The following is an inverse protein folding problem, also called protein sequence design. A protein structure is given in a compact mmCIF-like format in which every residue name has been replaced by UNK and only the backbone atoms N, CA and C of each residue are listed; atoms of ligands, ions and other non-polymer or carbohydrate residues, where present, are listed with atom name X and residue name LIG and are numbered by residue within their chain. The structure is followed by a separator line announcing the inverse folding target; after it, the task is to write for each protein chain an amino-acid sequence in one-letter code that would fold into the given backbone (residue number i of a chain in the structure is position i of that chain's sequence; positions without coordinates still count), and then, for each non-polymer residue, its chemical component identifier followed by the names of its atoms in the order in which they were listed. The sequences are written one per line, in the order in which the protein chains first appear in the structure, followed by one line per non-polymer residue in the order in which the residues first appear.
data_IF_360724102071
#
_entry.id   IF_360724102071
#
_cell.length_a   1.000
_cell.length_b   1.000
_cell.length_c   1.000
_cell.angle_alpha   90.00
_cell.angle_beta   90.00
_cell.angle_gamma   90.00
#
_symmetry.space_group_name_H-M   'P 1'
#
loop_
_entity.id
_entity.type
_entity.pdbx_description
1 polymer ?
#
# COMPACT_ATOMS: atom_id res chain seq x y z
N UNK A 1 27.01 20.51 28.34
CA UNK A 1 26.58 19.46 28.77
C UNK A 1 26.82 18.18 28.69
N UNK A 2 27.51 17.18 29.15
CA UNK A 2 27.43 16.23 28.47
C UNK A 2 26.09 15.41 28.76
N UNK A 3 25.64 14.13 28.00
CA UNK A 3 24.90 13.54 28.36
C UNK A 3 25.22 12.54 29.85
N UNK A 4 24.55 12.43 30.90
CA UNK A 4 24.84 11.49 31.80
C UNK A 4 24.17 10.34 31.43
N UNK A 5 25.30 9.31 30.96
CA UNK A 5 25.32 7.76 30.75
C UNK A 5 24.65 6.91 31.95
N UNK A 6 24.43 7.47 33.37
CA UNK A 6 23.69 6.72 34.27
C UNK A 6 22.18 6.62 34.55
N UNK A 7 21.80 7.71 33.58
CA UNK A 7 20.54 7.76 33.67
C UNK A 7 19.98 6.83 32.53
N UNK A 8 20.75 6.42 31.58
CA UNK A 8 20.60 5.19 30.64
C UNK A 8 20.36 3.78 30.96
N UNK A 9 21.28 3.79 32.64
CA UNK A 9 20.94 2.31 33.08
C UNK A 9 19.34 2.54 33.42
N UNK A 10 18.23 3.47 33.69
CA UNK A 10 16.55 3.65 34.21
C UNK A 10 16.03 2.87 33.02
N UNK A 11 16.87 2.85 31.74
CA UNK A 11 15.79 2.54 30.17
C UNK A 11 15.24 0.78 30.02
N UNK A 12 15.96 0.07 30.69
CA UNK A 12 15.29 -0.86 30.77
C UNK A 12 14.20 -1.30 31.42
N UNK A 13 14.50 -0.88 32.96
CA UNK A 13 12.97 -1.07 33.46
C UNK A 13 11.94 -0.07 32.97
N UNK A 14 12.18 1.03 32.36
CA UNK A 14 11.34 1.77 31.52
C UNK A 14 10.50 0.80 30.38
N UNK A 15 11.19 -0.13 29.75
CA UNK A 15 10.89 -1.04 28.54
C UNK A 15 10.40 -1.78 28.86
N UNK A 16 10.39 -2.52 30.07
CA UNK A 16 9.35 -3.51 30.81
C UNK A 16 8.37 -2.97 31.11
N UNK A 17 8.50 -1.68 32.12
CA UNK A 17 6.74 -1.24 32.37
C UNK A 17 5.96 -1.28 31.35
N UNK A 18 6.42 -0.51 30.31
CA UNK A 18 5.90 -0.64 28.58
C UNK A 18 5.41 -1.62 28.27
N UNK A 19 6.38 -2.65 28.15
CA UNK A 19 5.80 -3.94 27.59
C UNK A 19 4.56 -4.64 28.64
N UNK A 20 4.55 -4.29 29.50
CA UNK A 20 3.85 -4.96 30.91
C UNK A 20 2.17 -4.23 30.38
N UNK A 21 2.57 -2.37 29.81
CA UNK A 21 1.12 -2.01 29.59
C UNK A 21 0.86 -2.95 28.43
N UNK A 22 1.53 -3.59 27.61
CA UNK A 22 0.86 -3.98 26.29
C UNK A 22 0.06 -4.99 26.98
N UNK A 23 0.28 -5.82 27.60
CA UNK A 23 -0.57 -7.02 28.21
C UNK A 23 -2.10 -6.35 29.27
N UNK A 24 -1.71 -5.43 29.45
CA UNK A 24 -3.03 -4.73 31.12
C UNK A 24 -3.92 -4.05 29.72
N UNK A 25 -3.47 -3.09 28.84
CA UNK A 25 -4.04 -2.62 27.98
C UNK A 25 -4.63 -3.20 26.98
N UNK A 26 -3.77 -4.18 25.82
CA UNK A 26 -4.51 -5.03 25.07
C UNK A 26 -5.08 -4.74 23.82
N UNK A 27 -6.04 -3.25 23.56
CA UNK A 27 -6.81 -3.04 22.75
C UNK A 27 -5.98 -2.43 21.85
N UNK A 28 -5.02 -1.96 22.11
CA UNK A 28 -3.96 -0.62 20.93
C UNK A 28 -2.80 -1.84 20.54
N UNK A 29 -2.57 -2.74 20.72
CA UNK A 29 -2.06 -3.78 20.12
C UNK A 29 -2.32 -4.81 19.49
N UNK A 30 -1.89 -4.87 18.18
CA UNK A 30 -1.85 -6.36 17.44
C UNK A 30 -1.02 -7.09 17.29
N UNK A 31 0.13 -7.50 18.35
CA UNK A 31 1.12 -8.42 18.80
C UNK A 31 0.55 -10.17 18.69
N UNK A 32 1.34 -10.85 17.24
CA UNK A 32 0.89 -11.85 17.23
C UNK A 32 1.63 -12.25 15.90
N UNK A 33 1.46 -13.74 15.39
CA UNK A 33 1.75 -14.52 13.68
C UNK A 33 0.63 -14.12 12.96
N UNK A 34 -0.25 -12.88 13.28
CA UNK A 34 -0.88 -12.38 11.75
C UNK A 34 -0.84 -11.39 11.38
N UNK A 35 0.30 -10.72 10.59
CA UNK A 35 0.42 -9.35 9.95
C UNK A 35 -0.56 -8.92 9.22
N UNK A 36 -1.18 -7.65 9.90
CA UNK A 36 -1.80 -6.60 9.76
C UNK A 36 -0.78 -5.99 7.80
N UNK A 37 -2.51 -6.13 7.12
CA UNK A 37 -1.32 -4.74 5.76
C UNK A 37 -0.83 -3.59 6.72
N UNK A 38 0.65 -3.56 5.39
CA UNK A 38 1.59 -2.33 5.81
C UNK A 38 1.00 -0.96 5.22
N UNK A 39 0.74 0.26 5.95
CA UNK A 39 0.53 1.26 5.51
C UNK A 39 1.79 1.92 4.61
N UNK A 40 2.90 1.50 4.59
CA UNK A 40 4.16 2.11 4.28
C UNK A 40 4.03 0.90 2.47
N UNK A 41 4.02 -0.21 2.56
CA UNK A 41 3.37 -1.16 1.26
C UNK A 41 2.40 -0.67 0.70
N UNK A 42 1.34 -0.08 1.04
CA UNK A 42 0.06 0.36 0.56
C UNK A 42 0.49 1.54 -0.26
N UNK A 43 1.00 2.61 0.47
CA UNK A 43 1.83 3.51 -0.05
C UNK A 43 2.40 3.43 -1.29
N UNK A 44 3.45 2.45 -1.39
CA UNK A 44 4.29 2.06 -2.75
C UNK A 44 3.12 1.63 -3.19
N UNK A 45 2.42 0.68 -3.13
CA UNK A 45 1.45 0.00 -4.27
C UNK A 45 0.76 1.16 -5.17
N UNK A 46 0.37 2.22 -4.58
CA UNK A 46 -0.36 3.21 -5.21
C UNK A 46 0.71 3.95 -5.95
N UNK A 47 1.85 4.42 -5.40
CA UNK A 47 3.01 5.54 -6.58
C UNK A 47 3.30 3.87 -7.36
N UNK A 48 3.31 2.57 -7.46
CA UNK A 48 3.39 1.70 -8.87
C UNK A 48 2.52 1.73 -9.51
N UNK A 49 1.39 2.10 -8.69
CA UNK A 49 0.15 2.14 -9.54
C UNK A 49 0.23 3.35 -10.67
N UNK A 50 0.62 4.84 -9.30
CA UNK A 50 0.71 6.29 -10.54
C UNK A 50 1.61 6.04 -11.80
N UNK A 51 2.91 5.23 -11.64
CA UNK A 51 3.56 5.04 -12.64
C UNK A 51 3.11 4.40 -13.69
N UNK A 52 2.50 3.36 -13.81
CA UNK A 52 1.61 2.65 -14.70
C UNK A 52 0.77 3.46 -15.19
N UNK A 53 -0.30 4.46 -14.43
CA UNK A 53 -0.77 4.89 -14.95
C UNK A 53 -0.47 6.46 -15.60
N UNK A 54 0.62 6.83 -15.37
CA UNK A 54 0.88 8.36 -15.79
C UNK A 54 2.32 7.71 -15.73
N UNK A 55 2.98 6.95 -16.75
CA UNK A 55 3.81 6.97 -17.64
C UNK A 55 4.43 7.74 -17.75
N UNK A 56 5.76 8.69 -17.41
CA UNK A 56 6.83 9.62 -17.80
C UNK A 56 6.64 11.06 -16.72
N UNK A 57 5.57 11.15 -16.31
CA UNK A 57 4.95 12.08 -15.05
C UNK A 57 5.85 12.30 -13.43
N UNK A 58 6.06 10.95 -13.63
CA UNK A 58 6.65 10.47 -12.05
C UNK A 58 8.08 10.09 -11.91
N UNK A 59 8.23 8.76 -11.47
CA UNK A 59 9.86 8.80 -10.94
C UNK A 59 10.59 8.42 -12.13
N UNK A 60 10.35 8.10 -13.60
CA UNK A 60 10.94 7.35 -14.32
C UNK A 60 10.83 9.17 -15.40
N UNK A 61 12.02 9.54 -15.66
CA UNK A 61 11.88 10.65 -17.34
C UNK A 61 11.83 10.26 -18.82
N UNK A 62 12.89 9.19 -18.54
CA UNK A 62 13.31 8.96 -19.80
C UNK A 62 12.33 7.29 -20.91
N UNK A 63 11.33 7.62 -20.39
CA UNK A 63 10.43 6.72 -20.92
C UNK A 63 10.06 6.75 -22.38
N UNK A 64 9.91 5.25 -23.73
CA UNK A 64 9.63 5.43 -24.84
C UNK A 64 9.22 4.42 -25.05
N UNK A 65 8.47 4.23 -26.27
CA UNK A 65 8.01 3.08 -26.87
C UNK A 65 9.06 1.55 -27.09
N UNK A 66 10.43 2.20 -26.73
CA UNK A 66 11.63 0.83 -27.00
C UNK A 66 11.48 0.10 -25.62
N UNK A 67 11.36 0.69 -24.69
CA UNK A 67 11.61 0.55 -23.01
C UNK A 67 10.35 0.45 -22.02
N UNK A 68 9.32 0.94 -22.54
CA UNK A 68 8.01 1.14 -21.12
C UNK A 68 7.32 -0.01 -21.06
N UNK A 69 7.39 -1.26 -21.88
CA UNK A 69 7.03 -2.46 -21.70
C UNK A 69 7.79 -3.31 -20.50
N UNK A 70 9.44 -2.96 -20.61
CA UNK A 70 10.12 -3.87 -19.83
C UNK A 70 9.79 -3.03 -18.05
N UNK A 71 9.25 -1.68 -18.32
CA UNK A 71 8.97 -0.75 -17.11
C UNK A 71 7.79 -1.28 -16.79
N UNK A 72 6.56 -1.28 -17.68
CA UNK A 72 5.42 -2.06 -17.13
C UNK A 72 5.26 -3.26 -16.44
N UNK A 73 5.63 -4.21 -17.23
CA UNK A 73 5.90 -5.38 -17.06
C UNK A 73 6.40 -5.60 -15.59
N UNK A 74 7.49 -5.03 -15.15
CA UNK A 74 8.58 -4.98 -13.59
C UNK A 74 7.08 -4.53 -12.54
N UNK A 75 6.54 -3.62 -12.99
CA UNK A 75 5.94 -2.87 -12.24
C UNK A 75 4.90 -3.81 -11.58
N UNK A 76 3.96 -4.48 -12.85
CA UNK A 76 2.62 -5.48 -13.16
C UNK A 76 3.18 -6.39 -12.20
N UNK A 77 4.11 -6.93 -12.20
CA UNK A 77 4.55 -8.22 -11.47
C UNK A 77 4.52 -7.79 -10.08
N UNK A 78 5.02 -6.54 -9.64
CA UNK A 78 5.50 -6.35 -8.15
C UNK A 78 4.82 -5.57 -7.55
N UNK A 79 3.90 -5.23 -8.63
CA UNK A 79 1.85 -5.09 -8.21
C UNK A 79 1.37 -5.82 -7.87
N UNK A 80 1.07 -7.43 -8.64
CA UNK A 80 0.50 -8.59 -8.34
C UNK A 80 0.89 -8.84 -6.86
N UNK A 81 2.34 -9.51 -6.82
CA UNK A 81 2.43 -9.99 -5.47
C UNK A 81 2.44 -8.77 -4.15
N UNK A 82 2.66 -7.90 -3.93
CA UNK A 82 2.58 -6.88 -3.16
C UNK A 82 0.88 -6.80 -2.94
N UNK A 83 -0.10 -6.55 -4.20
CA UNK A 83 -1.79 -6.89 -3.79
C UNK A 83 -1.96 -8.28 -3.16
N UNK A 84 -1.45 -9.01 -4.10
CA UNK A 84 -1.97 -10.40 -3.41
C UNK A 84 -1.75 -10.26 -1.79
N UNK A 85 -0.29 -10.55 -1.24
CA UNK A 85 0.17 -10.41 0.49
C UNK A 85 -1.20 -9.07 0.88
N UNK A 86 -1.21 -8.46 0.67
CA UNK A 86 -1.92 -7.19 1.15
C UNK A 86 -3.16 -7.28 1.42
N UNK A 87 -3.95 -7.82 0.26
CA UNK A 87 -5.48 -8.32 0.24
C UNK A 87 -5.75 -9.38 1.45
N UNK A 88 -4.31 -10.70 1.12
CA UNK A 88 -4.89 -11.54 1.81
C UNK A 88 -5.20 -11.47 3.23
N UNK A 89 -4.15 -10.82 4.08
CA UNK A 89 -3.67 -9.82 5.38
C UNK A 89 -4.93 -9.34 5.39
N UNK A 90 -5.67 -9.07 4.99
CA UNK A 90 -6.73 -7.62 4.93
C UNK A 90 -7.89 -8.71 5.17
N UNK A 91 -8.55 -9.58 4.68
CA UNK A 91 -9.49 -10.68 4.09
C UNK A 91 -9.30 -11.58 5.49
N UNK A 92 -7.94 -12.15 5.52
CA UNK A 92 -7.34 -12.86 6.92
C UNK A 92 -8.26 -12.44 8.45
N UNK A 93 -7.56 -10.81 8.17
CA UNK A 93 -8.09 -10.13 9.70
C UNK A 93 -9.42 -9.73 9.60
N UNK A 94 -10.21 -9.08 8.46
CA UNK A 94 -11.77 -8.85 8.26
C UNK A 94 -12.52 -11.05 8.57
N UNK A 95 -12.03 -11.40 8.37
CA UNK A 95 -12.36 -12.93 8.79
C UNK A 95 -12.59 -13.15 10.15
N UNK A 96 -11.38 -13.19 10.39
CA UNK A 96 -11.08 -13.04 12.30
C UNK A 96 -11.92 -11.96 13.13
N UNK A 97 -12.42 -11.26 12.55
CA UNK A 97 -13.68 -9.84 13.35
C UNK A 97 -14.65 -10.48 13.50
N UNK A 98 -15.07 -11.30 12.16
CA UNK A 98 -16.63 -11.47 12.01
C UNK A 98 -16.97 -12.67 12.83
N UNK A 99 -15.46 -13.59 12.73
CA UNK A 99 -15.96 -15.01 13.54
C UNK A 99 -15.71 -14.98 15.08
N UNK A 100 -14.63 -14.06 15.55
CA UNK A 100 -14.37 -14.17 17.22
C UNK A 100 -13.27 -14.93 16.90
N UNK A 101 -12.54 -15.30 15.80
CA UNK A 101 -11.22 -16.32 15.77
C UNK A 101 -10.04 -15.63 16.09
N UNK A 102 -9.09 -16.59 16.75
CA UNK A 102 -7.90 -15.98 17.02
C UNK A 102 -7.27 -16.41 16.28
N UNK A 103 -5.64 -16.10 15.63
CA UNK A 103 -4.74 -16.01 15.16
C UNK A 103 -4.76 -17.72 14.55
N UNK A 104 -4.54 -18.46 15.45
CA UNK A 104 -4.16 -19.78 15.40
C UNK A 104 -5.47 -20.79 14.57
N UNK A 105 -6.19 -20.40 14.49
CA UNK A 105 -7.42 -21.17 14.45
C UNK A 105 -7.56 -21.66 12.30
N UNK A 106 -6.98 -20.49 11.66
CA UNK A 106 -6.81 -19.71 10.40
C UNK A 106 -6.68 -21.35 9.00
N UNK A 107 -6.50 -22.55 9.71
CA UNK A 107 -6.25 -23.52 8.65
C UNK A 107 -6.74 -24.03 7.69
N UNK A 108 -8.01 -23.24 7.32
CA UNK A 108 -9.38 -23.50 6.68
C UNK A 108 -9.74 -22.71 5.57
N UNK A 109 -9.42 -21.73 5.48
CA UNK A 109 -9.20 -20.83 4.42
C UNK A 109 -8.32 -20.09 3.62
N UNK A 110 -8.35 -20.28 2.29
CA UNK A 110 -7.10 -19.98 1.25
C UNK A 110 -7.11 -18.60 0.99
N UNK A 111 -7.01 -17.68 2.27
CA UNK A 111 -7.02 -16.16 1.92
C UNK A 111 -6.08 -16.01 0.77
N UNK A 112 -5.10 -16.61 0.35
CA UNK A 112 -3.83 -16.30 -0.76
C UNK A 112 -4.42 -15.94 -1.93
N UNK A 113 -5.18 -17.23 -2.38
CA UNK A 113 -5.62 -17.50 -3.40
C UNK A 113 -6.72 -16.63 -3.48
N UNK A 114 -7.53 -16.16 -2.82
CA UNK A 114 -8.56 -15.10 -3.10
C UNK A 114 -7.73 -14.13 -3.11
N UNK A 115 -6.72 -13.32 -2.65
CA UNK A 115 -6.18 -12.00 -2.47
C UNK A 115 -5.76 -12.32 -4.22
N UNK A 116 -4.60 -13.65 -5.00
CA UNK A 116 -4.27 -13.58 -5.63
C UNK A 116 -5.13 -12.86 -6.99
N UNK A 117 -6.26 -13.72 -6.67
CA UNK A 117 -7.57 -13.51 -7.81
C UNK A 117 -8.22 -12.03 -7.71
N UNK A 118 -8.28 -11.38 -6.67
CA UNK A 118 -8.49 -10.05 -6.69
C UNK A 118 -7.69 -9.42 -7.07
N UNK A 119 -6.08 -9.42 -6.71
CA UNK A 119 -5.01 -8.21 -7.63
C UNK A 119 -5.38 -8.45 -9.35
N UNK A 120 -4.85 -9.63 -9.51
CA UNK A 120 -5.64 -9.93 -10.80
C UNK A 120 -6.43 -8.93 -11.57
N UNK A 121 -7.92 -9.07 -10.56
CA UNK A 121 -9.03 -8.76 -11.08
C UNK A 121 -9.12 -6.93 -11.20
N UNK A 122 -8.04 -6.92 -10.30
CA UNK A 122 -7.90 -5.20 -10.14
C UNK A 122 -6.96 -4.71 -11.22
N UNK A 123 -6.04 -5.22 -11.60
CA UNK A 123 -5.26 -4.70 -12.48
C UNK A 123 -5.36 -5.07 -13.48
N UNK A 124 -6.33 -6.16 -14.11
CA UNK A 124 -7.20 -6.13 -15.33
C UNK A 124 -8.03 -4.71 -15.96
N UNK A 125 -8.23 -4.41 -14.82
CA UNK A 125 -8.72 -2.93 -15.18
C UNK A 125 -8.44 -1.80 -15.14
N UNK A 126 -6.97 -1.68 -15.08
CA UNK A 126 -5.91 -0.31 -15.23
C UNK A 126 -5.61 -0.18 -16.55
N UNK A 127 -6.13 -0.69 -17.54
CA UNK A 127 -6.29 -0.27 -19.28
C UNK A 127 -7.77 0.86 -19.20
N UNK A 128 -8.68 0.40 -18.69
CA UNK A 128 -9.79 1.23 -18.19
C UNK A 128 -10.33 2.43 -17.39
N UNK A 129 -9.12 1.78 -16.34
CA UNK A 129 -9.05 3.45 -15.41
C UNK A 129 -8.23 4.33 -15.98
N UNK A 130 -7.30 4.37 -16.88
CA UNK A 130 -6.75 5.16 -18.02
C UNK A 130 -7.58 5.78 -18.16
N UNK A 131 -8.57 5.27 -19.12
CA UNK A 131 -9.45 5.65 -20.21
C UNK A 131 -10.14 6.87 -19.27
N UNK A 132 -10.61 6.34 -17.96
CA UNK A 132 -11.93 7.30 -17.16
C UNK A 132 -10.59 8.72 -16.76
N UNK A 133 -9.61 8.20 -16.33
CA UNK A 133 -8.37 9.23 -15.69
C UNK A 133 -8.44 10.01 -16.94
N UNK A 134 -8.25 9.66 -17.91
CA UNK A 134 -8.01 10.78 -19.21
C UNK A 134 -8.91 11.89 -19.36
N UNK A 135 -10.37 11.53 -19.26
CA UNK A 135 -11.31 12.06 -19.45
C UNK A 135 -11.64 13.26 -18.01
N UNK A 136 -10.91 12.77 -16.85
CA UNK A 136 -10.77 13.77 -15.82
C UNK A 136 -10.06 14.54 -15.77
N UNK A 137 -8.40 14.33 -16.45
CA UNK A 137 -7.63 15.44 -16.91
C UNK A 137 -8.23 16.51 -17.95
N UNK A 138 -8.90 15.48 -19.02
CA UNK A 138 -10.06 16.78 -19.79
C UNK A 138 -10.62 17.73 -19.35
N UNK A 139 -11.62 17.54 -18.46
CA UNK A 139 -12.59 17.83 -17.55
C UNK A 139 -11.90 19.24 -16.45
N UNK A 140 -10.80 18.43 -15.86
CA UNK A 140 -10.16 19.89 -15.38
C UNK A 140 -9.56 20.37 -16.20
N UNK A 141 -9.02 20.56 -16.78
CA UNK A 141 -8.50 21.68 -17.69
C UNK A 141 -10.23 22.03 -18.99
N UNK A 142 -11.00 21.66 -19.04
CA UNK A 142 -12.34 22.48 -19.66
C UNK A 142 -12.35 23.01 -18.82
N UNK A 143 -12.26 23.01 -17.35
CA UNK A 143 -12.49 23.49 -15.94
C UNK A 143 -11.76 25.19 -15.27
N UNK A 144 -10.72 24.53 -15.46
CA UNK A 144 -9.76 25.88 -15.03
C UNK A 144 -9.29 26.66 -16.73
N UNK A 145 -10.20 27.79 -16.46
CA UNK A 145 -9.53 28.75 -17.76
C UNK A 145 -7.94 29.16 -17.52
N UNK A 146 -8.03 29.08 -16.60
CA UNK A 146 -5.98 29.59 -15.87
C UNK A 146 -4.85 28.25 -16.00
N UNK A 147 -5.69 27.06 -16.37
CA UNK A 147 -4.45 25.76 -16.63
C UNK A 147 -4.08 26.16 -18.33
N UNK A 148 -2.98 25.68 -17.93
CA UNK A 148 -1.61 26.27 -19.37
C UNK A 148 -2.07 24.98 -19.90
N UNK A 149 -2.02 23.81 -19.64
CA UNK A 149 -2.20 22.18 -20.28
C UNK A 149 -2.50 21.26 -19.68
N UNK A 150 -2.61 19.96 -20.09
CA UNK A 150 -3.00 18.93 -19.50
C UNK A 150 -1.62 18.43 -18.47
N UNK A 151 -0.39 18.44 -19.36
CA UNK A 151 0.64 18.10 -18.57
C UNK A 151 1.03 18.84 -16.60
N UNK A 152 0.46 20.61 -16.65
CA UNK A 152 0.31 20.84 -15.63
C UNK A 152 -0.52 20.09 -14.86
N UNK A 153 -1.90 20.21 -14.53
CA UNK A 153 -2.85 19.16 -13.97
C UNK A 153 -2.60 18.26 -13.70
N UNK A 154 -1.72 16.88 -14.63
CA UNK A 154 -1.18 15.96 -14.49
C UNK A 154 -0.08 15.69 -13.16
N UNK A 155 0.38 16.59 -13.26
CA UNK A 155 1.78 17.37 -12.30
C UNK A 155 1.25 17.45 -11.28
N UNK A 156 0.60 18.76 -11.18
CA UNK A 156 0.07 19.08 -9.59
C UNK A 156 -0.98 19.40 -9.53
N UNK A 157 -2.04 19.32 -9.81
CA UNK A 157 -3.55 19.58 -9.40
C UNK A 157 -3.64 18.36 -8.64
#
# INVERSE_FOLDING_TARGET
MATDIQRKEQLPNLTDRIVESYLEIGTMNHLGHCPLPSPEAIVDIAQDLKDVIFPGYRRRQNLHMGNVVYHVGDLIDGLHDKLTTHIARALSHAFDLDHGLQCEEKRKVDFESQGQQKALDFLETVPNLRRMLAMDVQAAYDGDPAASGLDEIIFCY
#
